data_IF_778740739407
#
_entry.id   IF_778740739407
#
_cell.length_a   1.000
_cell.length_b   1.000
_cell.length_c   1.000
_cell.angle_alpha   90.00
_cell.angle_beta   90.00
_cell.angle_gamma   90.00
#
_symmetry.space_group_name_H-M   'P 1'
#
loop_
_entity.id
_entity.type
_entity.pdbx_description
1 polymer ?
#
# COMPACT_ATOMS: atom_id res chain seq x y z
N UNK A 1 13.77 -34.46 21.49
CA UNK A 1 13.85 -32.94 21.22
C UNK A 1 12.23 -32.14 21.44
N UNK A 2 12.95 -31.40 22.68
CA UNK A 2 11.82 -30.04 23.33
C UNK A 2 11.39 -29.83 22.40
N UNK A 3 9.84 -29.71 22.23
CA UNK A 3 9.29 -28.47 21.23
C UNK A 3 9.55 -26.99 21.40
N UNK A 4 10.26 -26.61 20.11
CA UNK A 4 10.39 -24.92 20.38
C UNK A 4 9.52 -24.42 20.73
N UNK A 5 9.26 -23.72 21.58
CA UNK A 5 8.01 -22.85 21.89
C UNK A 5 8.28 -21.18 21.69
N UNK A 6 7.22 -20.60 20.64
CA UNK A 6 7.55 -19.34 21.01
C UNK A 6 6.16 -18.44 21.28
N UNK A 7 6.27 -17.30 21.56
CA UNK A 7 5.13 -16.53 22.42
C UNK A 7 5.34 -15.26 21.53
N UNK A 8 3.64 -14.69 21.00
CA UNK A 8 4.01 -13.10 21.37
C UNK A 8 3.04 -12.48 21.58
N UNK A 9 3.07 -11.45 22.47
CA UNK A 9 2.24 -10.67 23.04
C UNK A 9 1.51 -9.29 22.89
N UNK A 10 0.06 -9.41 22.91
CA UNK A 10 -0.61 -8.07 21.88
C UNK A 10 -0.83 -7.22 23.12
N UNK A 11 -1.08 -5.99 22.87
CA UNK A 11 -1.68 -4.91 23.75
C UNK A 11 -2.49 -4.34 22.85
N UNK A 12 -3.62 -4.09 23.68
CA UNK A 12 -4.85 -3.16 23.04
C UNK A 12 -4.24 -1.64 22.95
N UNK A 13 -4.75 -1.58 21.10
CA UNK A 13 -3.91 -0.44 21.16
C UNK A 13 -5.15 0.46 20.39
N UNK A 14 -6.69 0.37 20.33
CA UNK A 14 -7.98 0.89 19.81
C UNK A 14 -8.68 1.13 21.14
N UNK A 15 -9.34 2.23 21.14
CA UNK A 15 -10.02 2.82 22.29
C UNK A 15 -10.98 3.83 21.68
N UNK A 16 -12.09 3.91 21.51
CA UNK A 16 -13.03 4.63 20.47
C UNK A 16 -14.14 4.71 21.31
N UNK A 17 -14.58 5.66 21.11
CA UNK A 17 -15.90 6.53 21.72
C UNK A 17 -16.88 6.76 20.58
N UNK A 18 -17.71 6.20 20.40
CA UNK A 18 -19.19 7.14 19.24
C UNK A 18 -20.03 7.36 20.22
N UNK A 19 -20.50 8.71 19.87
CA UNK A 19 -21.26 9.79 20.57
C UNK A 19 -22.65 10.29 19.83
N UNK A 20 -23.58 9.89 20.11
CA UNK A 20 -24.73 10.88 19.23
C UNK A 20 -25.50 11.09 20.48
N UNK A 21 -25.98 12.54 20.72
CA UNK A 21 -26.89 13.19 21.36
C UNK A 21 -28.10 13.44 20.57
N UNK A 22 -29.29 13.22 21.52
CA UNK A 22 -30.96 13.08 21.27
C UNK A 22 -31.34 14.35 21.59
N UNK A 23 -32.14 15.60 21.17
CA UNK A 23 -32.15 16.61 21.82
C UNK A 23 -33.88 15.98 21.72
N UNK A 24 -34.30 16.88 22.96
CA UNK A 24 -35.74 16.23 23.30
C UNK A 24 -37.06 16.76 22.20
N UNK A 25 -36.62 18.32 21.49
CA UNK A 25 -37.09 18.81 20.45
C UNK A 25 -36.96 17.58 19.14
N UNK A 26 -35.81 16.94 18.64
CA UNK A 26 -35.64 15.38 17.62
C UNK A 26 -36.77 14.50 18.43
N UNK A 27 -36.30 14.35 19.29
CA UNK A 27 -37.48 13.14 20.18
C UNK A 27 -39.40 13.23 19.92
N UNK A 28 -39.32 14.72 20.19
CA UNK A 28 -40.54 15.12 20.27
C UNK A 28 -41.18 15.13 18.99
N UNK A 29 -40.30 15.72 17.59
CA UNK A 29 -40.80 15.05 16.31
C UNK A 29 -40.83 13.84 16.01
N UNK A 30 -40.23 12.81 16.34
CA UNK A 30 -40.28 11.47 16.31
C UNK A 30 -41.39 10.94 16.54
N UNK A 31 -42.19 11.30 17.59
CA UNK A 31 -43.49 10.88 18.62
C UNK A 31 -44.90 10.99 17.75
N UNK A 32 -44.26 11.62 16.15
CA UNK A 32 -45.94 11.70 15.35
C UNK A 32 -46.42 10.29 15.53
N UNK A 33 -45.91 9.34 14.92
CA UNK A 33 -46.03 7.84 15.13
C UNK A 33 -44.92 6.61 15.38
N UNK A 34 -45.42 5.55 16.32
CA UNK A 34 -44.69 4.40 16.56
C UNK A 34 -43.57 4.28 16.04
N UNK A 35 -44.30 3.93 14.29
CA UNK A 35 -43.30 3.97 13.20
C UNK A 35 -42.25 4.39 13.21
N UNK A 36 -42.36 6.15 13.12
CA UNK A 36 -41.43 7.05 13.05
C UNK A 36 -40.80 6.90 14.09
N UNK A 37 -40.81 6.99 15.50
CA UNK A 37 -40.15 6.52 16.38
C UNK A 37 -39.27 5.59 16.60
N UNK A 38 -39.36 4.36 16.00
CA UNK A 38 -38.84 3.00 16.51
C UNK A 38 -37.97 3.21 15.12
N UNK A 39 -37.97 3.97 14.03
CA UNK A 39 -37.28 4.24 12.57
C UNK A 39 -35.74 5.07 12.92
N UNK A 40 -36.45 6.14 13.73
CA UNK A 40 -35.76 7.24 14.12
C UNK A 40 -34.51 6.61 15.01
N UNK A 41 -34.88 5.65 16.40
CA UNK A 41 -34.06 5.34 17.01
C UNK A 41 -32.92 4.13 16.53
N UNK A 42 -33.67 3.63 15.49
CA UNK A 42 -33.07 2.62 14.88
C UNK A 42 -32.02 3.31 14.01
N UNK A 43 -32.11 4.52 13.34
CA UNK A 43 -31.35 4.97 12.64
C UNK A 43 -30.17 5.70 13.66
N UNK A 44 -30.50 6.06 14.85
CA UNK A 44 -29.59 6.71 15.59
C UNK A 44 -28.11 5.33 16.01
N UNK A 45 -28.78 4.18 16.53
CA UNK A 45 -27.97 3.06 17.03
C UNK A 45 -27.16 2.43 15.77
N UNK A 46 -27.60 2.48 14.47
CA UNK A 46 -26.94 2.51 13.28
C UNK A 46 -26.11 2.90 12.84
N UNK A 47 -26.16 4.52 13.04
CA UNK A 47 -25.09 5.25 12.61
C UNK A 47 -23.91 5.07 13.88
N UNK A 48 -24.06 4.85 14.83
CA UNK A 48 -23.02 4.65 15.78
C UNK A 48 -22.20 3.40 15.43
N UNK A 49 -23.00 2.22 15.15
CA UNK A 49 -22.23 0.93 14.49
C UNK A 49 -21.51 0.97 13.75
N UNK A 50 -22.59 2.05 12.14
CA UNK A 50 -21.51 2.60 11.17
C UNK A 50 -20.41 2.96 11.14
N UNK A 51 -20.11 4.41 11.94
CA UNK A 51 -18.62 4.35 12.69
C UNK A 51 -17.92 3.71 13.02
N UNK A 52 -18.15 2.81 13.75
CA UNK A 52 -17.27 1.50 14.31
C UNK A 52 -16.87 0.99 12.97
N UNK A 53 -17.66 0.48 12.05
CA UNK A 53 -17.50 -0.61 10.81
C UNK A 53 -16.17 0.42 9.90
N UNK A 54 -16.97 1.83 9.74
CA UNK A 54 -15.86 2.60 8.73
C UNK A 54 -14.13 2.41 9.03
N UNK A 55 -14.64 3.10 11.16
CA UNK A 55 -13.25 2.90 11.12
C UNK A 55 -12.41 1.75 11.74
N UNK A 56 -13.07 0.42 12.09
CA UNK A 56 -12.34 -0.87 11.73
C UNK A 56 -11.70 -1.39 10.27
N UNK A 57 -12.66 -1.24 9.69
CA UNK A 57 -11.96 -1.18 8.11
C UNK A 57 -10.83 -0.46 7.96
N UNK A 58 -10.37 0.92 8.21
CA UNK A 58 -9.64 1.77 8.22
C UNK A 58 -8.46 1.59 8.93
N UNK A 59 -8.62 1.06 10.33
CA UNK A 59 -7.60 0.13 11.07
C UNK A 59 -6.82 -1.10 10.56
N UNK A 60 -7.71 -1.98 9.96
CA UNK A 60 -7.37 -2.85 9.46
C UNK A 60 -6.30 -2.77 8.17
N UNK A 61 -6.68 -1.56 7.95
CA UNK A 61 -5.53 -1.22 6.52
C UNK A 61 -4.49 -0.69 7.28
N UNK A 62 -4.59 0.37 8.11
CA UNK A 62 -3.66 0.60 8.59
C UNK A 62 -2.22 0.18 9.41
N UNK A 63 -2.66 -1.36 9.89
CA UNK A 63 -1.98 -2.15 10.28
C UNK A 63 -1.12 -3.20 9.28
N UNK A 64 -1.80 -3.14 8.13
CA UNK A 64 -1.09 -3.92 6.96
C UNK A 64 0.15 -2.96 6.74
N UNK A 65 -0.24 -1.40 6.37
CA UNK A 65 0.44 -0.11 6.03
C UNK A 65 1.46 -0.38 6.59
N UNK A 66 1.30 -0.07 8.03
CA UNK A 66 2.35 -0.37 9.20
C UNK A 66 3.42 -1.47 9.50
N UNK A 67 3.04 -2.65 9.05
CA UNK A 67 3.69 -3.62 8.74
C UNK A 67 4.60 -3.60 7.41
N UNK A 68 4.21 -2.89 6.38
CA UNK A 68 4.96 -2.49 5.78
C UNK A 68 6.39 -1.55 6.01
N UNK A 69 5.75 -0.84 6.51
CA UNK A 69 7.19 1.01 6.82
C UNK A 69 7.99 -0.20 7.79
N UNK A 70 7.28 -0.74 9.01
CA UNK A 70 7.87 -1.35 9.91
C UNK A 70 8.89 -2.30 9.35
N UNK A 71 8.45 -2.57 8.29
CA UNK A 71 9.60 -4.23 7.52
C UNK A 71 9.24 -5.49 8.36
N UNK A 72 7.95 -5.51 8.55
CA UNK A 72 7.06 -6.80 9.38
C UNK A 72 6.48 -7.26 8.88
N UNK A 73 6.77 -7.26 7.96
CA UNK A 73 6.30 -8.20 6.47
C UNK A 73 7.54 -8.40 5.51
N UNK A 74 7.47 -9.92 4.19
CA UNK A 74 7.86 -9.93 3.51
C UNK A 74 7.84 -9.39 2.43
N UNK A 75 8.64 -8.70 2.26
CA UNK A 75 8.13 -7.57 0.68
C UNK A 75 8.95 -8.56 -0.41
N UNK A 76 8.02 -8.56 -1.77
CA UNK A 76 8.78 -8.42 -2.92
C UNK A 76 8.20 -7.10 -3.76
N UNK A 77 9.39 -7.15 -4.84
CA UNK A 77 8.57 -5.88 -6.04
C UNK A 77 8.02 -7.02 -6.99
N UNK A 78 7.16 -5.92 -7.46
CA UNK A 78 6.24 -6.13 -8.55
C UNK A 78 6.44 -4.68 -9.66
N UNK A 79 6.26 -5.12 -10.87
CA UNK A 79 5.77 -4.09 -11.78
C UNK A 79 4.85 -3.70 -11.27
N UNK A 80 4.37 -2.62 -11.92
CA UNK A 80 3.25 -1.45 -11.77
C UNK A 80 2.08 -2.76 -13.19
N UNK A 81 0.83 -2.71 -12.98
CA UNK A 81 -0.09 -3.76 -14.13
C UNK A 81 -0.77 -2.21 -15.15
N UNK A 82 0.61 -2.26 -16.00
CA UNK A 82 0.19 -1.42 -17.29
C UNK A 82 -0.26 -1.71 -18.75
N UNK A 83 0.19 -2.95 -18.61
CA UNK A 83 -0.24 -3.90 -19.92
C UNK A 83 -0.69 -5.34 -19.59
N UNK A 84 -0.54 -6.45 -20.84
CA UNK A 84 -0.96 -7.68 -20.58
C UNK A 84 0.13 -8.57 -20.24
N UNK A 85 1.24 -7.68 -20.13
CA UNK A 85 2.62 -9.04 -19.87
C UNK A 85 2.97 -8.82 -18.50
N UNK A 86 2.71 -7.34 -18.15
CA UNK A 86 2.60 -7.31 -16.43
C UNK A 86 1.59 -7.87 -15.65
N UNK A 87 0.33 -7.95 -16.04
CA UNK A 87 -0.72 -8.27 -15.44
C UNK A 87 -0.48 -10.26 -15.70
N UNK A 88 0.13 -10.77 -16.59
CA UNK A 88 0.89 -12.17 -16.43
C UNK A 88 1.75 -12.16 -15.51
N UNK A 89 2.78 -11.21 -15.40
CA UNK A 89 3.75 -11.49 -14.66
C UNK A 89 3.59 -11.61 -13.21
N UNK A 90 2.55 -10.67 -12.42
CA UNK A 90 1.50 -10.04 -11.52
C UNK A 90 0.91 -11.88 -11.43
N UNK A 91 0.00 -12.52 -12.31
CA UNK A 91 -0.65 -13.60 -11.61
C UNK A 91 0.33 -13.98 -11.61
N UNK A 92 1.66 -14.95 -12.15
CA UNK A 92 2.60 -15.91 -12.01
C UNK A 92 3.21 -15.61 -10.71
N UNK A 93 3.55 -14.02 -10.60
CA UNK A 93 3.68 -14.19 -9.03
C UNK A 93 3.00 -14.55 -8.10
N UNK A 94 1.98 -13.95 -7.84
CA UNK A 94 0.99 -14.75 -7.09
C UNK A 94 0.59 -16.10 -7.14
N UNK A 95 0.59 -16.63 -8.15
CA UNK A 95 0.70 -18.18 -8.04
C UNK A 95 1.86 -18.87 -7.34
N UNK A 96 2.89 -18.76 -7.74
CA UNK A 96 4.42 -18.99 -7.28
C UNK A 96 4.60 -18.56 -5.54
N UNK A 97 3.94 -17.52 -5.04
CA UNK A 97 4.08 -17.63 -3.63
C UNK A 97 2.72 -18.36 -3.01
N UNK A 98 1.48 -17.94 -3.70
CA UNK A 98 0.23 -19.18 -3.14
C UNK A 98 0.80 -20.70 -3.03
N UNK A 99 1.51 -21.41 -4.20
CA UNK A 99 1.63 -22.53 -3.84
C UNK A 99 3.76 -23.06 -3.42
N UNK A 100 3.99 -21.79 -2.95
CA UNK A 100 4.61 -22.26 -2.59
C UNK A 100 4.94 -21.94 -0.48
N UNK A 101 4.14 -20.85 -0.76
CA UNK A 101 3.65 -20.94 1.67
C UNK A 101 3.45 -22.25 1.77
N UNK A 102 2.55 -23.12 1.20
CA UNK A 102 1.92 -24.65 1.23
C UNK A 102 3.09 -25.34 2.09
N UNK A 103 4.20 -25.09 1.86
CA UNK A 103 5.34 -25.96 1.91
C UNK A 103 6.38 -25.17 3.01
N UNK A 104 7.08 -26.36 4.22
CA UNK A 104 7.18 -25.66 5.31
C UNK A 104 8.89 -24.99 4.70
N UNK A 105 8.66 -23.43 5.41
CA UNK A 105 9.74 -22.72 4.47
C UNK A 105 9.87 -22.08 6.13
N UNK A 106 10.83 -21.02 5.96
CA UNK A 106 11.53 -19.81 7.29
C UNK A 106 11.28 -18.45 5.79
N UNK A 107 11.03 -18.30 4.73
CA UNK A 107 11.06 -17.36 3.88
C UNK A 107 10.08 -16.66 3.96
N UNK A 108 8.65 -17.10 4.05
CA UNK A 108 7.63 -16.42 4.13
C UNK A 108 6.94 -15.65 5.25
N UNK A 109 7.79 -15.98 6.35
CA UNK A 109 7.11 -15.41 7.82
C UNK A 109 8.49 -14.33 8.23
N UNK A 110 7.96 -13.47 9.01
CA UNK A 110 8.53 -12.15 9.36
C UNK A 110 9.21 -12.13 10.73
N UNK A 111 9.07 -13.33 11.71
CA UNK A 111 9.54 -13.85 12.83
C UNK A 111 10.92 -12.81 12.70
N UNK A 112 12.33 -13.28 12.28
CA UNK A 112 12.96 -12.62 12.79
C UNK A 112 13.49 -11.39 12.39
N UNK A 113 12.38 -10.56 12.07
CA UNK A 113 12.27 -8.89 11.95
C UNK A 113 12.06 -8.29 13.08
N UNK A 114 10.89 -9.13 14.11
CA UNK A 114 10.85 -8.92 15.78
C UNK A 114 11.52 -8.52 16.36
N UNK A 115 11.74 -7.35 17.22
CA UNK A 115 12.32 -6.98 18.39
C UNK A 115 11.66 -8.29 19.21
N UNK A 116 13.77 -8.81 19.90
CA UNK A 116 13.48 -10.21 20.70
C UNK A 116 13.21 -11.80 20.28
N UNK A 117 13.30 -11.88 18.48
CA UNK A 117 13.29 -12.80 18.00
C UNK A 117 14.66 -13.37 18.29
N UNK A 118 14.60 -14.83 18.16
CA UNK A 118 15.69 -15.44 18.74
C UNK A 118 15.53 -16.74 17.13
N UNK A 119 16.50 -16.82 15.94
CA UNK A 119 16.75 -17.82 15.41
C UNK A 119 15.62 -17.57 14.46
N UNK A 120 15.51 -18.34 13.52
CA UNK A 120 13.76 -18.43 12.40
C UNK A 120 13.10 -19.58 13.01
N UNK A 121 12.00 -19.74 12.65
CA UNK A 121 10.48 -20.35 12.37
C UNK A 121 10.22 -20.70 11.56
N UNK A 122 10.22 -21.88 11.33
CA UNK A 122 9.29 -22.57 9.65
C UNK A 122 7.92 -22.76 10.10
N UNK A 123 7.45 -22.38 8.90
CA UNK A 123 6.23 -21.77 8.62
C UNK A 123 5.58 -22.14 7.33
N UNK A 124 4.44 -23.24 7.38
CA UNK A 124 3.31 -22.89 6.10
C UNK A 124 2.00 -22.50 6.41
N UNK A 125 1.28 -22.91 5.10
CA UNK A 125 0.14 -22.15 5.35
C UNK A 125 -0.87 -23.33 4.16
N UNK A 126 -2.08 -23.76 5.17
CA UNK A 126 -2.89 -24.97 4.29
C UNK A 126 -3.53 -23.86 3.45
N UNK A 127 -3.99 -24.66 2.34
CA UNK A 127 -4.48 -24.20 0.70
C UNK A 127 -5.74 -22.95 1.04
N UNK A 128 -6.58 -23.83 1.63
CA UNK A 128 -7.48 -22.80 2.34
C UNK A 128 -7.90 -21.64 3.34
N UNK A 129 -7.05 -21.83 4.15
CA UNK A 129 -6.37 -20.74 4.79
C UNK A 129 -5.71 -19.73 4.23
N UNK A 130 -4.98 -19.54 2.91
CA UNK A 130 -4.54 -18.52 2.07
C UNK A 130 -5.07 -17.53 1.47
N UNK A 131 -5.20 -16.09 2.02
CA UNK A 131 -6.09 -15.01 1.75
C UNK A 131 -4.95 -14.10 0.83
N UNK A 132 -5.56 -13.59 -0.62
CA UNK A 132 -4.99 -12.65 -1.01
C UNK A 132 -5.64 -11.53 -0.96
N UNK A 133 -5.18 -10.37 -0.70
CA UNK A 133 -6.05 -9.11 -0.12
C UNK A 133 -5.51 -8.00 -1.17
N UNK A 134 -5.79 -7.26 -1.82
CA UNK A 134 -5.38 -6.56 -3.08
C UNK A 134 -6.79 -5.35 -3.52
N UNK A 135 -6.51 -4.54 -4.08
CA UNK A 135 -7.00 -3.03 -4.63
C UNK A 135 -7.71 -3.08 -5.95
N UNK A 136 -9.12 -3.14 -5.44
CA UNK A 136 -10.26 -3.22 -6.59
C UNK A 136 -9.20 -2.76 -8.09
N UNK A 137 -8.81 -1.64 -8.40
CA UNK A 137 -8.10 -1.30 -9.18
C UNK A 137 -7.69 -2.13 -9.83
N UNK A 138 -6.63 -2.59 -8.78
CA UNK A 138 -5.42 -3.81 -9.04
C UNK A 138 -6.23 -4.67 -9.82
N UNK A 139 -7.29 -5.49 -9.10
CA UNK A 139 -7.97 -6.51 -9.57
C UNK A 139 -8.50 -6.38 -11.22
N UNK A 140 -9.72 -5.46 -11.22
CA UNK A 140 -10.58 -5.11 -12.53
C UNK A 140 -9.20 -4.58 -13.56
N UNK A 141 -7.51 -4.12 -13.52
CA UNK A 141 -7.14 -4.32 -14.19
C UNK A 141 -6.24 -5.94 -14.48
N UNK A 142 -6.02 -6.63 -13.88
CA UNK A 142 -5.59 -7.48 -14.11
C UNK A 142 -6.76 -8.59 -14.90
N UNK A 143 -7.81 -8.56 -14.41
CA UNK A 143 -9.26 -9.16 -15.29
C UNK A 143 -8.98 -8.88 -16.64
N UNK A 144 -9.19 -7.18 -16.66
CA UNK A 144 -9.35 -7.04 -18.07
C UNK A 144 -8.20 -7.24 -19.20
N UNK A 145 -6.67 -7.11 -18.44
CA UNK A 145 -5.52 -7.20 -19.23
C UNK A 145 -5.38 -8.70 -19.59
N UNK A 146 -5.18 -9.66 -18.36
CA UNK A 146 -4.83 -10.99 -18.25
C UNK A 146 -5.53 -11.82 -18.84
N UNK A 147 -7.07 -11.67 -18.68
CA UNK A 147 -7.98 -12.87 -19.31
C UNK A 147 -8.87 -12.40 -20.65
N UNK A 148 -8.41 -11.40 -21.17
CA UNK A 148 -9.69 -11.01 -22.56
C UNK A 148 -8.61 -11.77 -23.34
N UNK A 149 -7.63 -12.33 -23.35
CA UNK A 149 -6.52 -13.42 -24.18
C UNK A 149 -6.37 -15.13 -24.01
N UNK A 150 -6.26 -16.00 -23.15
CA UNK A 150 -6.30 -16.69 -23.15
C UNK A 150 -6.74 -17.91 -22.00
N UNK A 151 -7.03 -17.34 -20.91
CA UNK A 151 -6.93 -18.30 -19.98
C UNK A 151 -8.60 -18.62 -19.44
N UNK A 152 -9.32 -19.68 -19.84
CA UNK A 152 -10.53 -19.88 -19.27
C UNK A 152 -10.11 -21.18 -17.99
N UNK A 153 -9.27 -20.07 -17.15
CA UNK A 153 -9.18 -20.80 -15.59
C UNK A 153 -10.24 -19.79 -14.62
N UNK A 154 -11.04 -20.87 -14.23
CA UNK A 154 -12.02 -20.37 -12.88
C UNK A 154 -11.45 -19.84 -11.81
N UNK A 155 -11.07 -18.34 -12.03
CA UNK A 155 -10.49 -17.22 -11.12
C UNK A 155 -10.54 -17.56 -9.26
N UNK A 156 -11.47 -18.25 -8.65
CA UNK A 156 -11.83 -18.34 -8.00
C UNK A 156 -11.15 -19.65 -7.39
N UNK A 157 -11.14 -20.64 -8.19
CA UNK A 157 -10.43 -21.88 -8.16
C UNK A 157 -8.62 -22.02 -7.86
N UNK A 158 -8.28 -20.10 -8.27
CA UNK A 158 -6.86 -20.20 -8.84
C UNK A 158 -5.84 -19.68 -7.16
N UNK A 159 -6.48 -18.82 -6.75
CA UNK A 159 -6.04 -17.62 -5.91
C UNK A 159 -6.80 -17.82 -4.11
N UNK A 160 -7.50 -18.84 -4.14
CA UNK A 160 -7.53 -19.21 -2.53
C UNK A 160 -9.35 -18.10 -2.56
N UNK A 161 -9.08 -17.45 -1.17
CA UNK A 161 -9.81 -16.44 -1.11
C UNK A 161 -9.64 -14.77 -1.45
N UNK A 162 -9.97 -13.93 -2.27
CA UNK A 162 -9.59 -13.13 -2.47
C UNK A 162 -10.56 -11.55 -1.67
N UNK A 163 -9.62 -10.72 -0.73
CA UNK A 163 -10.83 -9.82 -0.22
C UNK A 163 -10.01 -8.38 -1.01
N UNK A 164 -11.26 -7.90 -1.26
CA UNK A 164 -11.15 -6.61 -2.18
C UNK A 164 -10.81 -5.47 -1.20
N UNK A 165 -10.19 -4.26 -1.69
CA UNK A 165 -9.88 -3.31 -0.60
C UNK A 165 -10.30 -1.95 -1.46
N UNK A 166 -10.36 -0.92 -1.10
CA UNK A 166 -10.45 0.35 -2.04
C UNK A 166 -8.90 0.97 -2.41
N UNK A 167 -7.99 0.85 -1.29
CA UNK A 167 -6.89 1.31 -1.46
C UNK A 167 -6.01 1.03 -0.08
N UNK A 168 -4.47 1.59 -0.18
CA UNK A 168 -3.54 0.64 0.91
C UNK A 168 -3.00 2.90 0.88
N UNK A 169 -2.87 2.83 2.44
CA UNK A 169 -2.69 4.50 2.68
C UNK A 169 -0.83 4.42 1.71
N UNK A 170 -0.48 3.70 1.84
CA UNK A 170 0.71 3.45 1.05
C UNK A 170 1.08 2.67 -0.17
N UNK A 171 0.52 3.99 -1.13
CA UNK A 171 0.64 3.46 -2.45
C UNK A 171 1.30 2.43 -2.97
N UNK A 172 2.58 2.27 -2.66
CA UNK A 172 3.57 1.34 -3.17
C UNK A 172 2.78 -0.10 -3.17
N UNK A 173 1.75 -0.29 -2.05
CA UNK A 173 1.24 -1.30 -2.06
C UNK A 173 0.44 -1.95 -2.41
N UNK A 174 0.48 -3.06 -3.66
CA UNK A 174 -0.68 -3.33 -4.67
C UNK A 174 -1.47 -4.49 -4.36
N UNK A 175 -0.81 -6.05 -3.35
CA UNK A 175 -1.40 -6.36 -2.77
C UNK A 175 -0.63 -7.13 -1.64
N UNK A 176 -1.12 -8.12 -0.36
CA UNK A 176 -0.73 -9.09 0.43
C UNK A 176 -1.31 -10.32 0.11
N UNK A 177 -0.25 -11.12 0.49
CA UNK A 177 -0.87 -12.57 0.06
C UNK A 177 -0.06 -13.14 1.56
N UNK A 178 -1.44 -13.64 1.88
CA UNK A 178 -1.05 -14.07 3.63
C UNK A 178 -1.80 -15.32 3.78
N UNK A 179 -1.61 -15.86 5.23
CA UNK A 179 -2.60 -16.85 5.70
C UNK A 179 -3.44 -16.09 6.69
N UNK A 180 -4.44 -16.45 7.45
CA UNK A 180 -6.05 -16.05 7.26
C UNK A 180 -5.60 -15.44 8.94
N UNK A 181 -4.66 -16.21 9.51
CA UNK A 181 -4.12 -15.86 11.19
C UNK A 181 -2.80 -15.29 11.26
N UNK A 182 -2.45 -14.24 9.87
CA UNK A 182 -1.52 -13.28 10.07
C UNK A 182 -2.25 -12.07 10.53
N UNK A 183 -3.35 -11.60 10.32
CA UNK A 183 -4.28 -10.78 10.53
C UNK A 183 -4.83 -10.66 11.93
N UNK A 184 -4.40 -10.58 13.05
CA UNK A 184 -5.09 -10.53 14.26
C UNK A 184 -5.68 -9.44 15.18
N UNK A 185 -7.42 -9.69 15.22
CA UNK A 185 -7.74 -8.51 15.21
C UNK A 185 -8.77 -9.12 16.63
N UNK A 186 -8.73 -8.67 17.66
CA UNK A 186 -9.39 -8.93 19.02
C UNK A 186 -10.45 -7.98 19.40
N UNK A 187 -11.51 -8.45 19.68
CA UNK A 187 -12.87 -7.54 20.73
C UNK A 187 -12.41 -7.49 21.95
N UNK A 188 -11.71 -6.68 22.75
CA UNK A 188 -11.85 -6.55 23.83
C UNK A 188 -13.26 -5.98 24.67
N UNK A 189 -13.81 -5.17 24.64
CA UNK A 189 -15.16 -4.32 24.92
C UNK A 189 -16.47 -3.92 23.34
N UNK A 190 -17.33 -4.33 23.47
CA UNK A 190 -17.97 -3.17 23.05
C UNK A 190 -19.25 -3.42 23.96
N UNK A 191 -19.25 -1.59 24.15
CA UNK A 191 -20.51 -1.89 25.49
C UNK A 191 -21.54 -0.37 24.86
N UNK A 192 -22.50 -0.47 25.02
CA UNK A 192 -23.86 0.55 24.96
C UNK A 192 -23.76 1.61 25.71
N UNK A 193 -23.88 2.93 26.23
CA UNK A 193 -24.57 3.06 27.30
C UNK A 193 -25.28 4.10 27.00
N UNK A 194 -26.21 4.77 27.54
CA UNK A 194 -27.07 6.10 27.18
C UNK A 194 -27.16 6.77 28.95
N UNK A 195 -27.32 7.93 28.95
CA UNK A 195 -27.05 9.01 29.80
C UNK A 195 -28.10 10.07 29.45
N UNK A 196 -29.26 10.56 30.33
CA UNK A 196 -29.90 11.64 30.32
C UNK A 196 -28.91 13.21 31.20
N UNK A 197 -28.84 13.82 30.02
CA UNK A 197 -28.52 14.52 30.64
C UNK A 197 -29.27 16.26 30.70
N UNK A 198 -29.86 16.13 32.30
CA UNK A 198 -31.13 17.19 32.66
C UNK A 198 -30.73 18.59 32.60
N UNK A 199 -29.46 18.89 32.25
CA UNK A 199 -29.14 20.52 32.22
C UNK A 199 -29.36 21.07 30.81
N UNK A 200 -29.53 20.02 29.76
CA UNK A 200 -30.07 20.20 28.29
C UNK A 200 -30.99 19.89 27.79
N UNK A 201 -31.46 18.99 28.84
CA UNK A 201 -32.92 18.04 28.24
C UNK A 201 -32.57 17.12 26.91
N UNK A 202 -31.24 16.61 26.93
CA UNK A 202 -31.03 15.36 25.88
C UNK A 202 -30.68 14.02 26.84
N UNK A 203 -30.71 13.21 25.91
CA UNK A 203 -30.34 11.75 25.62
C UNK A 203 -28.90 11.67 24.92
N UNK A 204 -27.71 10.84 25.32
CA UNK A 204 -26.72 10.84 24.97
C UNK A 204 -26.20 9.54 25.13
N UNK A 205 -26.16 9.20 23.82
CA UNK A 205 -25.86 7.21 23.37
C UNK A 205 -24.58 7.83 23.46
N UNK A 206 -23.69 6.40 23.67
CA UNK A 206 -22.55 6.10 24.14
C UNK A 206 -22.01 4.53 23.00
N UNK A 207 -21.59 4.78 22.58
CA UNK A 207 -20.72 3.37 21.75
C UNK A 207 -19.40 3.17 22.56
N UNK A 208 -18.58 2.29 23.22
CA UNK A 208 -17.28 2.27 23.36
C UNK A 208 -16.51 0.76 22.75
N UNK A 209 -16.14 1.01 21.79
CA UNK A 209 -15.01 0.10 21.58
C UNK A 209 -13.40 0.22 21.67
N UNK A 210 -13.39 -1.03 22.37
CA UNK A 210 -11.82 -1.51 22.38
C UNK A 210 -11.52 -2.63 21.85
N UNK A 211 -10.35 -2.42 20.95
CA UNK A 211 -9.78 -3.55 20.04
C UNK A 211 -8.42 -3.75 19.62
N UNK A 212 -8.03 -4.52 19.74
CA UNK A 212 -6.86 -5.08 19.34
C UNK A 212 -6.27 -5.55 18.19
N UNK A 213 -5.75 -4.87 17.61
CA UNK A 213 -5.44 -5.38 15.95
C UNK A 213 -3.74 -5.09 15.64
N UNK A 214 -3.36 -6.58 15.56
CA UNK A 214 -2.14 -7.27 15.32
C UNK A 214 -1.78 -7.97 14.07
N UNK A 215 -0.27 -7.98 13.91
CA UNK A 215 0.27 -9.21 12.78
C UNK A 215 0.60 -10.02 13.64
N UNK A 216 0.33 -11.47 12.96
CA UNK A 216 0.97 -12.61 13.95
C UNK A 216 2.42 -12.87 13.50
N UNK A 217 3.84 -13.17 14.16
CA UNK A 217 4.52 -12.81 13.42
C UNK A 217 5.27 -14.42 12.91
N UNK A 218 4.46 -15.26 13.41
CA UNK A 218 4.63 -16.86 13.09
C UNK A 218 3.56 -17.08 11.85
N UNK A 219 2.90 -16.38 11.21
CA UNK A 219 2.53 -16.56 10.37
C UNK A 219 2.84 -15.91 9.10
N UNK A 220 1.99 -16.83 7.76
CA UNK A 220 2.89 -16.64 6.14
C UNK A 220 2.46 -15.11 6.35
N UNK A 221 3.18 -13.84 5.42
CA UNK A 221 3.10 -13.26 4.56
C UNK A 221 3.60 -12.53 4.28
N UNK A 222 3.37 -12.49 2.92
CA UNK A 222 3.88 -11.17 1.51
C UNK A 222 3.35 -10.29 1.21
N UNK A 223 3.51 -9.11 1.01
CA UNK A 223 3.54 -7.60 0.20
C UNK A 223 4.28 -7.82 -1.24
N UNK A 224 3.29 -7.27 -1.83
CA UNK A 224 3.78 -7.47 -3.44
C UNK A 224 3.51 -5.51 -3.24
N UNK A 225 4.53 -5.37 -3.52
CA UNK A 225 4.83 -3.96 -4.14
C UNK A 225 5.64 -3.56 -5.24
N UNK A 226 4.99 -2.25 -5.35
CA UNK A 226 5.73 -1.52 -6.71
C UNK A 226 7.10 -1.55 -5.93
N UNK A 227 8.09 -1.28 -6.96
CA UNK A 227 8.97 -0.46 -6.60
C UNK A 227 9.34 1.09 -6.49
N UNK A 228 9.60 0.77 -4.68
CA UNK A 228 9.88 2.49 -4.40
C UNK A 228 10.50 3.15 -5.22
N UNK A 229 10.08 4.12 -5.65
CA UNK A 229 11.12 5.30 -6.11
C UNK A 229 12.14 5.68 -5.39
N UNK A 230 12.91 5.65 -6.71
CA UNK A 230 14.47 6.05 -5.50
C UNK A 230 14.66 7.33 -6.33
N UNK A 231 14.45 8.47 -5.73
CA UNK A 231 14.97 9.55 -6.65
C UNK A 231 16.19 9.66 -6.51
N UNK A 232 16.86 10.54 -7.36
CA UNK A 232 18.29 10.75 -7.74
C UNK A 232 18.40 11.88 -6.57
N UNK A 233 19.57 11.84 -5.67
CA UNK A 233 20.41 12.42 -5.00
C UNK A 233 21.52 13.61 -5.47
N UNK A 234 22.21 13.30 -6.54
CA UNK A 234 23.10 13.55 -7.09
C UNK A 234 22.96 12.98 -8.74
N UNK A 235 23.37 14.21 -9.44
CA UNK A 235 23.63 14.12 -11.12
C UNK A 235 24.92 14.55 -11.31
N UNK A 236 25.99 13.73 -12.17
CA UNK A 236 26.99 14.28 -12.23
C UNK A 236 27.44 13.72 -13.89
N UNK A 237 27.87 14.58 -14.42
CA UNK A 237 28.59 14.54 -15.84
C UNK A 237 29.86 15.68 -16.07
N UNK A 238 30.79 14.74 -17.09
CA UNK A 238 31.35 15.93 -17.34
C UNK A 238 31.35 17.02 -18.31
N UNK A 239 31.88 17.77 -18.63
CA UNK A 239 32.06 18.84 -19.48
C UNK A 239 32.47 17.82 -20.89
N UNK A 240 31.39 18.61 -21.63
CA UNK A 240 31.86 18.11 -23.56
C UNK A 240 31.75 18.74 -24.19
N UNK A 241 32.95 18.91 -25.08
CA UNK A 241 32.98 19.95 -26.28
C UNK A 241 32.38 18.96 -27.61
N UNK A 242 31.74 19.49 -28.15
CA UNK A 242 31.26 18.60 -29.75
C UNK A 242 31.46 19.72 -30.83
N UNK A 243 31.60 18.95 -31.85
CA UNK A 243 32.60 20.10 -32.85
C UNK A 243 30.94 20.39 -33.93
N UNK A 244 30.95 21.33 -34.57
CA UNK A 244 29.86 21.80 -35.03
C UNK A 244 29.63 20.59 -35.99
N UNK A 245 28.18 20.21 -36.00
CA UNK A 245 27.44 19.21 -37.38
C UNK A 245 28.29 17.91 -37.18
N UNK A 246 28.59 17.68 -35.60
CA UNK A 246 28.88 16.53 -34.97
C UNK A 246 28.29 15.95 -33.42
N UNK A 247 28.05 14.98 -32.93
CA UNK A 247 27.16 14.53 -32.68
C UNK A 247 28.00 13.84 -30.85
N UNK A 248 27.48 13.88 -29.82
CA UNK A 248 27.95 13.44 -28.72
C UNK A 248 27.48 12.69 -27.24
N UNK A 249 27.82 11.74 -26.84
CA UNK A 249 26.66 11.53 -25.85
C UNK A 249 27.25 11.56 -24.44
N UNK A 250 26.35 12.47 -23.83
CA UNK A 250 26.43 12.59 -22.58
C UNK A 250 26.94 11.50 -21.85
N UNK A 251 28.16 11.32 -20.89
CA UNK A 251 28.00 10.32 -19.79
C UNK A 251 27.62 10.93 -18.59
N UNK A 252 26.12 10.32 -18.30
CA UNK A 252 25.50 10.67 -16.94
C UNK A 252 25.46 9.77 -15.76
N UNK A 253 26.13 10.25 -14.47
CA UNK A 253 25.42 9.23 -13.83
C UNK A 253 25.18 9.62 -12.43
N UNK A 254 23.82 9.13 -12.01
CA UNK A 254 22.82 8.95 -11.27
C UNK A 254 23.39 8.70 -9.60
N UNK A 255 23.15 9.09 -8.82
CA UNK A 255 23.79 8.55 -7.33
C UNK A 255 22.11 8.87 -6.58
N UNK A 256 21.50 8.16 -6.07
CA UNK A 256 22.15 6.55 -5.82
C UNK A 256 22.37 5.79 -7.20
N UNK A 257 22.98 4.52 -7.38
CA UNK A 257 22.87 3.86 -8.90
C UNK A 257 21.77 3.24 -9.10
N UNK A 258 20.86 2.88 -8.13
CA UNK A 258 19.24 2.16 -8.39
C UNK A 258 18.30 3.28 -8.26
N UNK A 259 18.68 4.66 -8.76
CA UNK A 259 17.73 5.96 -8.56
C UNK A 259 16.51 5.17 -10.13
N UNK A 260 15.25 5.53 -10.00
CA UNK A 260 14.58 5.71 -10.34
C UNK A 260 14.46 6.58 -11.54
N UNK A 261 14.87 7.88 -10.75
CA UNK A 261 14.57 9.22 -11.13
C UNK A 261 15.06 8.98 -13.20
N UNK A 262 13.39 9.84 -14.10
CA UNK A 262 14.61 9.82 -14.96
C UNK A 262 14.84 11.09 -15.41
N UNK A 263 15.57 11.48 -16.68
CA UNK A 263 16.49 12.39 -17.01
C UNK A 263 15.56 13.40 -17.97
N UNK A 264 15.29 14.49 -18.10
CA UNK A 264 15.10 15.28 -19.12
C UNK A 264 16.08 16.28 -19.57
N UNK A 265 16.31 16.73 -20.36
CA UNK A 265 17.28 17.37 -21.00
C UNK A 265 17.04 18.68 -21.75
N UNK A 266 17.65 19.90 -21.34
CA UNK A 266 17.21 21.35 -22.38
C UNK A 266 18.67 21.41 -22.19
N UNK A 267 18.51 22.44 -23.93
CA UNK A 267 19.37 23.14 -23.95
C UNK A 267 19.18 24.65 -23.72
N UNK A 268 20.06 25.66 -23.46
CA UNK A 268 19.63 26.88 -22.79
C UNK A 268 19.74 27.59 -24.20
N UNK A 269 20.57 27.34 -25.64
CA UNK A 269 20.79 27.64 -26.54
C UNK A 269 20.66 26.77 -27.90
N UNK A 270 19.70 26.25 -28.57
CA UNK A 270 19.32 25.33 -29.62
C UNK A 270 20.20 26.03 -31.10
N UNK A 271 20.76 27.22 -31.16
CA UNK A 271 21.24 27.82 -32.29
C UNK A 271 22.68 27.05 -31.77
N UNK A 272 23.51 26.84 -30.47
CA UNK A 272 24.81 26.65 -31.00
C UNK A 272 24.45 24.94 -30.38
N UNK A 273 23.65 24.00 -29.79
CA UNK A 273 23.82 22.79 -29.62
C UNK A 273 22.23 22.29 -29.49
N UNK A 274 21.49 21.49 -29.71
CA UNK A 274 20.62 20.70 -29.57
C UNK A 274 20.99 19.59 -28.40
N UNK A 275 20.09 18.81 -27.96
CA UNK A 275 19.93 17.81 -27.06
C UNK A 275 18.61 16.77 -26.90
N UNK A 276 18.76 15.69 -27.21
CA UNK A 276 17.73 14.42 -27.22
C UNK A 276 17.56 13.90 -26.04
N UNK A 277 15.99 13.31 -26.33
CA UNK A 277 15.72 13.06 -24.74
C UNK A 277 16.53 12.00 -24.47
N UNK A 278 17.34 10.87 -24.98
CA UNK A 278 18.72 10.26 -24.23
C UNK A 278 19.67 10.74 -23.99
N UNK A 279 19.72 12.11 -24.27
CA UNK A 279 20.97 12.81 -24.02
C UNK A 279 22.14 12.60 -24.63
N UNK A 280 21.82 12.60 -26.01
CA UNK A 280 22.81 13.09 -27.20
C UNK A 280 22.72 14.42 -28.15
N UNK A 281 23.87 14.91 -27.80
CA UNK A 281 24.82 16.45 -27.45
C UNK A 281 24.43 16.81 -29.51
N UNK A 282 23.81 17.12 -30.12
CA UNK A 282 24.44 17.27 -31.34
C UNK A 282 24.77 19.36 -31.84
N UNK A 283 25.77 19.40 -31.95
CA UNK A 283 26.76 20.76 -31.86
C UNK A 283 26.26 21.12 -33.37
N UNK A 284 25.03 22.99 -33.59
CA UNK A 284 24.86 23.09 -34.05
C UNK A 284 25.27 24.78 -35.13
N UNK A 285 25.89 25.01 -34.37
CA UNK A 285 26.88 26.72 -34.60
C UNK A 285 27.71 26.35 -33.32
N UNK A 286 28.93 27.60 -33.62
CA UNK A 286 30.28 27.81 -32.56
C UNK A 286 29.87 28.69 -31.87
N UNK A 287 29.46 27.97 -30.60
CA UNK A 287 29.53 29.42 -29.31
C UNK A 287 29.56 28.08 -28.13
N UNK A 288 29.28 28.36 -27.03
CA UNK A 288 29.54 27.45 -25.60
C UNK A 288 27.81 27.93 -24.81
N UNK A 289 27.07 27.03 -24.34
CA UNK A 289 25.68 26.90 -24.24
C UNK A 289 25.69 26.03 -22.96
N UNK A 290 24.55 25.95 -21.92
CA UNK A 290 24.37 25.29 -20.86
C UNK A 290 23.29 24.58 -21.22
N UNK A 291 23.50 22.77 -21.11
CA UNK A 291 22.37 21.84 -20.78
C UNK A 291 21.80 21.81 -19.38
N UNK A 292 20.50 21.61 -18.75
CA UNK A 292 20.05 21.76 -17.88
C UNK A 292 19.58 20.30 -18.05
N UNK A 293 20.18 19.41 -16.89
CA UNK A 293 19.94 18.09 -16.50
C UNK A 293 18.90 18.11 -15.56
N UNK A 294 17.46 17.79 -15.56
CA UNK A 294 16.23 17.77 -14.23
C UNK A 294 16.29 16.22 -14.34
N UNK A 295 15.82 15.97 -12.66
CA UNK A 295 15.41 14.52 -12.24
C UNK A 295 13.59 14.60 -11.70
N UNK A 296 13.48 14.09 -13.27
CA UNK A 296 11.45 14.12 -12.70
C UNK A 296 11.06 14.00 -11.26
N UNK A 297 11.57 12.99 -10.90
CA UNK A 297 11.01 12.80 -9.46
C UNK A 297 11.76 13.11 -8.36
N UNK A 298 12.92 13.61 -8.56
CA UNK A 298 13.92 14.52 -7.14
C UNK A 298 13.72 15.65 -7.59
N UNK A 299 13.15 16.68 -8.60
CA UNK A 299 13.56 17.78 -8.72
C UNK A 299 15.25 18.62 -8.86
N UNK A 300 16.12 17.44 -8.94
CA UNK A 300 17.83 17.85 -8.86
C UNK A 300 17.77 18.42 -10.30
N UNK A 301 18.14 19.52 -10.07
CA UNK A 301 18.60 20.32 -11.37
C UNK A 301 20.48 19.88 -11.28
N UNK A 302 20.56 19.85 -12.62
CA UNK A 302 22.50 20.27 -12.84
C UNK A 302 22.55 20.70 -13.85
N UNK A 303 23.77 21.69 -14.02
CA UNK A 303 23.88 22.45 -15.21
C UNK A 303 25.21 22.20 -15.89
N UNK A 304 25.24 21.86 -17.10
CA UNK A 304 26.50 21.54 -17.48
C UNK A 304 27.33 22.18 -19.21
N UNK A 305 28.45 23.25 -18.77
CA UNK A 305 28.61 23.99 -19.64
C UNK A 305 29.34 22.78 -20.96
N UNK A 306 28.91 23.09 -22.17
CA UNK A 306 29.23 22.39 -23.58
C UNK A 306 29.61 23.52 -24.42
N UNK A 307 30.99 23.35 -24.63
CA UNK A 307 31.41 24.14 -25.75
C UNK A 307 32.30 23.50 -27.14
#
# INVERSE_FOLDING_TARGET
TDPDTHVAYYRRNRQDLYTKTISREGLQGAFVSWDKFESYIGAITTSLYSGNYIDEFKYTKAVIDGAYDGGKIIQETVSAVTDKTSAEAFLVKVRSLYAKMKFPSTSYNAYSRFSGAKGTVTTWTDEDRIVLIATADLLAQVDVKALAGAFNIDYAKFMGRVIEVDHFENDEILAVICDEAWLQIYDNLMRFDEFYNARVMAWNEYLHVWSTYAICPFANAVVLASAKPVPATAISVSDKSVVAGATGNLSVTITPVNSTSELEYISSNESVFTVSATGVVTGVGVGSTTIIMHGTESGYEMYLNVT
#
